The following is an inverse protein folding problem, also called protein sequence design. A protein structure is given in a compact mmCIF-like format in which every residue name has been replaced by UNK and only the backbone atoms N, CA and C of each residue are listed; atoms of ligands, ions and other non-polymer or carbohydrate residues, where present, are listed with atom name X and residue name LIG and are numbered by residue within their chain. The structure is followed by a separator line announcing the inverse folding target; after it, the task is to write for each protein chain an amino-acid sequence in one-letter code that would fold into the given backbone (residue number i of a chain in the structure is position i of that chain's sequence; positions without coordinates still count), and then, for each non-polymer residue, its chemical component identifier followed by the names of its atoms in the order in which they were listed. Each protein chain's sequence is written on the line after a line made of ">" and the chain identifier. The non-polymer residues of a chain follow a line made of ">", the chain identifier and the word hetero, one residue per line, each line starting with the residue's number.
data_IF_332952218437
#
_entry.id   IF_332952218437
#
_cell.length_a   1.000
_cell.length_b   1.000
_cell.length_c   1.000
_cell.angle_alpha   90.00
_cell.angle_beta   90.00
_cell.angle_gamma   90.00
#
_symmetry.space_group_name_H-M   'P 1'
#
loop_
_entity.id
_entity.type
_entity.pdbx_description
1 polymer ?
#
# COMPACT_ATOMS: atom_id res chain seq x y z
N UNK A 1 8.25 19.48 12.81
CA UNK A 1 8.24 19.62 14.36
C UNK A 1 6.93 19.05 14.97
N UNK A 2 6.06 20.35 14.75
CA UNK A 2 4.64 19.85 14.86
C UNK A 2 3.90 18.70 14.84
N UNK A 3 3.79 18.05 13.60
CA UNK A 3 3.63 17.03 12.99
C UNK A 3 3.82 15.62 13.79
N UNK A 4 5.58 15.69 14.27
CA UNK A 4 5.92 14.32 14.85
C UNK A 4 5.31 14.13 16.14
N UNK A 5 5.21 15.68 16.72
CA UNK A 5 4.23 15.76 17.96
C UNK A 5 2.75 15.19 18.13
N UNK A 6 2.52 15.79 16.96
CA UNK A 6 0.82 14.86 17.08
C UNK A 6 0.98 13.19 16.95
N UNK A 7 2.28 12.92 16.11
CA UNK A 7 2.33 11.35 15.78
C UNK A 7 2.28 10.85 17.40
N UNK A 8 3.32 11.51 18.26
CA UNK A 8 3.69 10.69 19.34
C UNK A 8 2.51 11.03 20.31
N UNK A 9 1.24 12.19 20.10
CA UNK A 9 -0.14 11.83 20.92
C UNK A 9 -1.03 10.53 20.12
N UNK A 10 -1.16 10.68 19.29
CA UNK A 10 -1.75 9.82 18.14
C UNK A 10 -1.13 7.86 18.97
N UNK A 11 0.26 7.94 19.34
CA UNK A 11 0.83 6.80 20.25
C UNK A 11 0.34 6.96 21.98
N UNK A 12 0.32 7.82 21.83
CA UNK A 12 0.21 7.89 23.83
C UNK A 12 -1.25 7.95 24.34
N UNK A 13 -1.80 8.60 23.74
CA UNK A 13 -3.56 9.02 23.42
C UNK A 13 -4.50 9.06 22.44
N UNK A 14 -4.53 7.89 22.23
CA UNK A 14 -5.48 7.13 21.20
C UNK A 14 -6.41 7.36 20.87
N UNK A 15 -7.10 7.09 22.14
CA UNK A 15 -8.79 7.67 22.48
C UNK A 15 -9.15 8.87 21.83
N UNK A 16 -8.57 9.72 22.65
CA UNK A 16 -8.15 11.03 22.39
C UNK A 16 -8.18 11.75 20.70
N UNK A 17 -6.94 11.08 20.27
CA UNK A 17 -6.72 11.39 19.18
C UNK A 17 -7.50 10.74 18.16
N UNK A 18 -8.57 9.63 18.42
CA UNK A 18 -9.47 8.97 17.94
C UNK A 18 -10.50 10.19 17.33
N UNK A 19 -10.99 10.73 18.02
CA UNK A 19 -11.86 11.87 18.24
C UNK A 19 -11.57 13.11 17.29
N UNK A 20 -9.56 13.79 17.47
CA UNK A 20 -9.44 14.72 16.38
C UNK A 20 -9.27 14.09 15.39
N UNK A 21 -9.16 12.53 14.60
CA UNK A 21 -8.37 12.01 13.88
C UNK A 21 -8.94 12.84 12.26
N UNK A 22 -10.40 13.50 11.99
CA UNK A 22 -10.55 14.32 11.00
C UNK A 22 -9.79 15.56 10.54
N UNK A 23 -9.76 16.40 12.23
CA UNK A 23 -8.49 17.30 12.15
C UNK A 23 -7.11 17.09 12.20
N UNK A 24 -6.94 15.71 12.04
CA UNK A 24 -5.33 15.61 12.51
C UNK A 24 -5.23 15.20 10.79
N UNK A 25 -5.72 14.41 10.18
CA UNK A 25 -6.22 14.13 9.00
C UNK A 25 -6.11 15.71 7.52
N UNK A 26 -6.32 16.50 8.00
CA UNK A 26 -6.71 17.82 7.36
C UNK A 26 -5.24 18.31 7.36
N UNK A 27 -4.74 18.50 9.18
CA UNK A 27 -3.31 19.14 9.09
C UNK A 27 -2.18 18.27 8.35
N UNK A 28 -2.30 17.09 8.34
CA UNK A 28 -1.22 16.33 7.44
C UNK A 28 -1.30 16.91 5.74
N UNK A 29 -2.90 16.41 5.77
CA UNK A 29 -2.92 16.97 4.03
C UNK A 29 -2.33 18.27 4.18
N UNK A 30 -2.61 19.24 4.84
CA UNK A 30 -2.09 20.88 4.67
C UNK A 30 -0.70 20.76 4.72
N UNK A 31 0.20 20.10 5.83
CA UNK A 31 1.05 20.34 5.66
C UNK A 31 2.42 19.76 4.78
N UNK A 32 1.67 18.54 3.97
CA UNK A 32 1.85 18.18 2.44
C UNK A 32 2.43 19.02 1.42
N UNK A 33 1.19 19.92 1.45
CA UNK A 33 1.24 21.14 0.61
C UNK A 33 3.05 22.03 0.38
N UNK A 34 3.68 22.04 1.93
CA UNK A 34 4.67 22.36 2.04
C UNK A 34 5.70 21.71 1.01
N UNK A 35 5.64 20.45 0.46
CA UNK A 35 6.49 20.46 -0.68
C UNK A 35 7.70 20.07 -0.10
N UNK A 36 7.98 20.46 1.44
CA UNK A 36 9.61 19.81 2.09
C UNK A 36 9.43 18.54 2.34
N UNK A 37 10.56 17.69 1.77
CA UNK A 37 10.84 16.36 2.47
C UNK A 37 10.50 15.43 3.77
N UNK A 38 11.32 15.90 4.62
CA UNK A 38 11.20 16.33 5.93
C UNK A 38 10.02 16.12 6.43
N UNK A 39 9.11 16.52 5.48
CA UNK A 39 7.41 16.95 6.29
C UNK A 39 6.95 15.88 6.21
N UNK A 40 6.61 15.24 4.64
CA UNK A 40 6.24 13.90 4.27
C UNK A 40 6.39 12.81 4.99
N UNK A 41 8.01 12.70 5.33
CA UNK A 41 8.52 11.68 6.10
C UNK A 41 7.73 12.23 7.87
N UNK A 42 7.99 12.49 8.06
CA UNK A 42 7.17 13.43 9.42
C UNK A 42 5.38 12.63 9.34
N UNK A 43 4.90 13.20 8.48
CA UNK A 43 3.49 12.43 8.07
C UNK A 43 3.48 11.38 7.45
N UNK A 44 4.34 10.61 6.99
CA UNK A 44 4.18 8.90 7.44
C UNK A 44 4.52 8.64 8.19
N UNK A 45 4.98 9.20 9.10
CA UNK A 45 5.16 8.95 11.02
C UNK A 45 4.03 9.00 11.36
N UNK A 46 3.09 10.00 11.15
CA UNK A 46 2.05 10.49 11.64
C UNK A 46 1.38 9.34 11.39
N UNK A 47 1.06 9.14 9.66
CA UNK A 47 0.09 8.01 9.66
C UNK A 47 -0.11 6.48 9.63
N UNK A 48 1.22 6.27 10.00
CA UNK A 48 1.67 5.28 10.35
C UNK A 48 0.95 5.10 12.19
N UNK A 49 1.44 5.95 12.77
CA UNK A 49 1.06 5.98 14.50
C UNK A 49 -0.77 6.05 13.99
N UNK A 50 -1.07 6.85 13.11
CA UNK A 50 -2.49 6.39 13.07
C UNK A 50 -3.24 5.24 12.75
N UNK A 51 -2.14 4.48 11.98
CA UNK A 51 -2.62 3.08 11.68
C UNK A 51 -2.38 2.14 12.85
N UNK A 52 -1.29 2.34 13.30
CA UNK A 52 -1.30 1.13 14.83
C UNK A 52 -1.92 1.56 15.65
N UNK A 53 -2.10 2.73 16.00
CA UNK A 53 -2.46 2.97 17.34
C UNK A 53 -4.19 3.70 17.54
N UNK A 54 -4.42 4.75 16.43
CA UNK A 54 -5.86 5.16 16.34
C UNK A 54 -7.06 4.87 16.06
N UNK A 55 -6.97 3.76 14.99
CA UNK A 55 -7.48 2.83 13.89
C UNK A 55 -8.16 1.55 14.66
N UNK A 56 -6.90 1.21 15.76
CA UNK A 56 -7.55 0.03 16.61
C UNK A 56 -8.60 0.77 17.63
N UNK A 57 -9.17 1.66 17.77
CA UNK A 57 -9.43 2.45 18.65
C UNK A 57 -11.36 2.24 18.30
N UNK A 58 -12.22 2.02 19.56
CA UNK A 58 -13.40 1.64 19.29
C UNK A 58 -14.28 2.53 19.30
N UNK A 59 -13.78 3.65 19.49
CA UNK A 59 -14.79 5.17 19.56
C UNK A 59 -14.92 5.37 18.27
N UNK A 60 -13.85 5.19 17.79
CA UNK A 60 -14.66 5.35 16.10
C UNK A 60 -15.46 4.55 15.27
N UNK A 61 -15.60 3.86 16.02
CA UNK A 61 -16.79 3.04 15.38
C UNK A 61 -18.02 3.78 15.89
N UNK A 62 -18.02 4.64 17.13
CA UNK A 62 -19.01 5.55 17.49
C UNK A 62 -19.49 6.68 16.66
N UNK A 63 -17.96 7.32 16.05
CA UNK A 63 -18.38 8.47 14.99
C UNK A 63 -18.83 8.14 13.48
N UNK A 64 -18.67 6.71 13.34
CA UNK A 64 -19.97 6.01 12.22
C UNK A 64 -21.49 6.21 12.84
N UNK A 65 -21.99 6.21 13.81
CA UNK A 65 -23.07 5.86 13.92
C UNK A 65 -23.70 7.28 13.71
N UNK A 66 -22.93 8.49 13.86
CA UNK A 66 -23.58 9.95 13.50
C UNK A 66 -23.40 10.24 12.23
N UNK A 67 -23.06 10.15 11.18
CA UNK A 67 -22.47 10.34 9.90
C UNK A 67 -23.23 9.23 8.66
N UNK A 68 -24.05 9.09 8.28
CA UNK A 68 -24.79 8.41 7.18
C UNK A 68 -23.95 7.57 6.21
N UNK A 69 -22.85 7.85 6.34
CA UNK A 69 -22.08 7.38 5.04
C UNK A 69 -21.00 6.38 5.68
N UNK A 70 -21.19 5.04 6.12
CA UNK A 70 -20.76 3.37 6.30
C UNK A 70 -19.67 3.05 5.58
N UNK A 71 -18.59 4.24 5.61
CA UNK A 71 -17.08 3.76 5.31
C UNK A 71 -16.20 3.19 5.84
N UNK A 72 -15.55 2.04 5.78
CA UNK A 72 -14.04 1.57 6.11
C UNK A 72 -13.20 2.37 6.93
N UNK A 73 -13.09 2.44 8.28
CA UNK A 73 -11.63 3.61 8.65
C UNK A 73 -10.33 3.99 8.18
N UNK A 74 -9.95 2.88 7.45
CA UNK A 74 -8.76 2.49 6.44
C UNK A 74 -9.30 3.30 5.06
N UNK A 75 -10.46 3.16 4.63
CA UNK A 75 -10.62 3.47 3.48
C UNK A 75 -11.45 5.22 3.76
N UNK A 76 -10.79 6.04 5.15
CA UNK A 76 -11.87 6.89 4.76
C UNK A 76 -10.36 7.73 4.99
N UNK A 77 -8.77 6.97 5.82
CA UNK A 77 -8.26 7.42 6.12
C UNK A 77 -7.16 7.65 4.59
N UNK A 78 -7.58 6.69 3.76
CA UNK A 78 -6.74 6.42 2.29
C UNK A 78 -7.71 7.50 1.62
N UNK A 79 -8.60 7.52 1.27
CA UNK A 79 -9.42 8.45 0.84
C UNK A 79 -9.34 10.34 0.77
N UNK A 80 -9.04 10.34 2.21
CA UNK A 80 -8.12 12.03 2.66
C UNK A 80 -6.84 11.84 1.57
N UNK A 81 -6.06 11.33 1.30
CA UNK A 81 -4.67 11.12 0.91
C UNK A 81 -4.85 10.78 -0.55
N UNK A 82 -5.57 10.07 -1.06
CA UNK A 82 -6.03 9.86 -2.45
C UNK A 82 -6.57 10.96 -2.91
N UNK A 83 -7.30 12.11 -2.56
CA UNK A 83 -7.79 13.66 -2.89
C UNK A 83 -6.78 13.89 -3.13
N UNK A 84 -5.67 14.10 -2.67
CA UNK A 84 -4.41 15.19 -2.45
C UNK A 84 -3.75 14.68 -3.48
N UNK A 85 -3.77 13.33 -3.92
CA UNK A 85 -2.80 13.46 -4.90
C UNK A 85 -2.16 13.88 -6.37
N UNK A 86 -3.44 14.42 -6.79
CA UNK A 86 -3.05 15.41 -7.78
C UNK A 86 -2.78 16.71 -7.46
N UNK A 87 -2.35 17.17 -5.98
CA UNK A 87 -2.14 18.25 -5.85
C UNK A 87 -0.50 18.10 -5.06
N UNK A 88 -0.47 17.11 -4.32
CA UNK A 88 1.03 16.96 -3.71
C UNK A 88 2.03 15.59 -3.82
N UNK A 89 1.08 15.07 -4.88
CA UNK A 89 1.81 13.91 -6.08
C UNK A 89 2.26 13.13 -5.16
N UNK A 90 3.42 12.30 -4.98
CA UNK A 90 4.36 11.18 -4.88
C UNK A 90 3.77 11.66 -3.11
N UNK A 91 4.06 12.70 -2.38
CA UNK A 91 4.16 12.94 -1.10
C UNK A 91 2.63 11.96 -0.58
N UNK A 92 1.56 12.31 -1.37
CA UNK A 92 0.62 11.64 -0.61
C UNK A 92 0.27 10.03 -1.16
N UNK A 93 0.69 9.91 -1.76
CA UNK A 93 0.89 8.06 -2.19
C UNK A 93 1.88 7.77 -0.93
N UNK A 94 3.08 8.22 -0.56
CA UNK A 94 3.86 7.79 0.79
C UNK A 94 3.45 7.91 2.02
N UNK A 95 2.28 8.48 2.20
CA UNK A 95 1.51 8.42 3.37
C UNK A 95 0.15 7.54 3.50
N UNK A 96 -0.12 7.28 2.16
CA UNK A 96 -0.79 5.93 1.76
C UNK A 96 0.04 5.01 2.38
N UNK A 97 1.44 4.45 1.52
CA UNK A 97 1.96 3.84 2.13
C UNK A 97 2.39 3.39 3.49
N UNK A 98 2.64 4.32 4.07
CA UNK A 98 2.61 4.27 6.01
C UNK A 98 1.20 4.04 6.32
N UNK A 99 0.13 4.00 5.97
CA UNK A 99 -1.49 3.44 6.06
C UNK A 99 -1.19 1.71 6.08
N UNK A 100 -0.31 1.85 4.78
CA UNK A 100 -0.56 -0.11 4.50
C UNK A 100 0.85 -0.96 5.34
N UNK A 101 1.99 -0.07 5.37
CA UNK A 101 3.21 -0.73 5.76
C UNK A 101 3.32 0.56 7.10
N UNK A 102 3.07 0.39 8.34
CA UNK A 102 3.38 1.32 9.42
C UNK A 102 5.15 1.14 9.81
N UNK A 103 5.55 2.35 9.62
CA UNK A 103 7.03 2.45 10.59
C UNK A 103 6.97 3.09 12.47
N UNK A 104 7.65 2.61 12.61
CA UNK A 104 8.11 3.32 13.87
C UNK A 104 8.58 4.96 14.16
N UNK A 105 8.20 5.35 15.09
CA UNK A 105 8.51 6.33 15.37
C UNK A 105 9.96 7.23 14.51
N UNK A 106 10.98 6.70 14.64
CA UNK A 106 12.18 6.54 14.26
C UNK A 106 12.15 6.64 12.43
N UNK A 107 10.82 6.78 11.88
CA UNK A 107 10.93 6.47 10.53
C UNK A 107 11.51 5.52 9.80
N UNK A 108 12.02 4.10 10.05
CA UNK A 108 12.56 3.26 9.55
C UNK A 108 12.39 2.05 10.34
N UNK A 109 12.09 1.38 11.82
CA UNK A 109 11.84 0.45 12.16
C UNK A 109 10.32 0.08 11.77
N UNK A 110 10.42 -1.29 11.35
CA UNK A 110 9.31 -1.85 11.81
C UNK A 110 8.61 -2.77 12.81
N UNK A 111 7.64 -2.52 12.93
CA UNK A 111 6.77 -2.95 14.02
C UNK A 111 7.18 -4.28 14.62
N UNK A 112 7.33 -4.78 15.96
CA UNK A 112 7.52 -6.09 16.31
C UNK A 112 6.13 -7.58 15.15
N UNK A 113 6.71 -8.65 15.65
CA UNK A 113 6.09 -9.79 15.25
C UNK A 113 4.29 -9.70 15.50
N UNK A 114 4.00 -9.39 16.49
CA UNK A 114 2.74 -9.28 17.07
C UNK A 114 2.08 -7.86 16.81
N UNK A 115 2.62 -6.75 16.30
CA UNK A 115 1.58 -5.78 16.19
C UNK A 115 1.66 -5.77 14.16
N UNK A 116 2.83 -6.61 13.78
CA UNK A 116 2.59 -6.60 12.02
C UNK A 116 1.23 -8.06 11.82
N UNK A 117 1.21 -8.79 12.74
CA UNK A 117 0.28 -9.43 12.72
C UNK A 117 -1.27 -8.98 12.97
N UNK A 118 -1.30 -8.10 13.84
CA UNK A 118 -2.65 -7.48 14.76
C UNK A 118 -3.06 -6.01 13.25
N UNK A 119 -1.63 -5.62 12.76
CA UNK A 119 -2.44 -4.77 11.82
C UNK A 119 -2.80 -5.27 10.51
N UNK A 120 -1.87 -6.59 10.10
CA UNK A 120 -2.35 -7.07 8.41
C UNK A 120 -3.98 -7.94 8.52
N UNK A 121 -4.06 -8.16 9.98
CA UNK A 121 -5.70 -8.77 9.91
C UNK A 121 -6.37 -7.70 10.28
N UNK A 122 -5.90 -7.02 10.47
CA UNK A 122 -6.97 -5.39 10.75
C UNK A 122 -7.44 -4.88 9.40
N UNK A 123 -6.24 -4.59 8.11
CA UNK A 123 -6.42 -4.13 7.24
C UNK A 123 -6.37 -4.41 6.19
N UNK A 124 -6.83 -5.73 5.78
CA UNK A 124 -6.59 -7.15 5.04
C UNK A 124 -8.13 -6.67 4.34
N UNK A 125 -9.32 -6.22 4.76
CA UNK A 125 -10.78 -5.55 3.95
C UNK A 125 -9.95 -4.91 3.16
N UNK A 126 -9.91 -3.35 3.36
CA UNK A 126 -9.15 -2.46 2.61
C UNK A 126 -8.04 -2.92 2.04
N UNK A 127 -6.95 -3.88 2.34
CA UNK A 127 -6.01 -4.05 1.16
C UNK A 127 -6.49 -4.93 0.22
N UNK A 128 -7.61 -5.71 0.13
CA UNK A 128 -7.78 -6.54 -0.84
C UNK A 128 -8.46 -6.09 -1.88
N UNK A 129 -9.22 -4.78 -1.40
CA UNK A 129 -10.08 -3.40 -2.41
C UNK A 129 -8.59 -2.63 -3.13
N UNK A 130 -8.13 -2.31 -2.38
CA UNK A 130 -6.83 -1.18 -2.71
C UNK A 130 -5.71 -2.22 -3.97
N UNK A 131 -5.35 -3.39 -3.93
CA UNK A 131 -4.75 -3.99 -4.52
C UNK A 131 -5.51 -4.16 -6.06
N UNK A 132 -6.54 -4.53 -5.45
CA UNK A 132 -7.96 -4.95 -7.27
C UNK A 132 -7.76 -3.37 -7.69
N UNK A 133 -8.24 -2.51 -6.95
CA UNK A 133 -7.86 -0.78 -7.56
C UNK A 133 -7.15 -0.42 -8.29
N UNK A 134 -6.10 -0.66 -7.30
CA UNK A 134 -4.25 -0.09 -8.35
C UNK A 134 -4.16 -0.84 -9.59
N UNK A 135 -4.48 -2.55 -9.64
CA UNK A 135 -3.89 -2.98 -10.54
C UNK A 135 -5.09 -2.87 -11.82
N UNK A 136 -6.80 -2.73 -11.60
CA UNK A 136 -7.73 -2.20 -12.77
C UNK A 136 -7.19 -0.93 -13.11
N UNK A 137 -6.15 0.02 -12.67
CA UNK A 137 -5.59 1.83 -13.22
C UNK A 137 -4.75 1.34 -14.09
N UNK A 138 -3.95 -0.12 -13.75
CA UNK A 138 -2.90 -0.41 -15.14
C UNK A 138 -3.27 -1.24 -16.42
N UNK A 139 -3.92 -1.87 -16.03
CA UNK A 139 -4.47 -3.20 -16.92
C UNK A 139 -5.46 -1.91 -18.41
N UNK A 140 -4.39 -2.16 -19.46
CA UNK A 140 -5.04 -1.88 -20.88
C UNK A 140 -4.64 -0.27 -20.79
N UNK A 141 -4.15 0.35 -19.52
CA UNK A 141 -3.32 1.40 -19.70
C UNK A 141 -2.16 1.96 -20.03
N UNK A 142 -2.15 3.01 -21.65
CA UNK A 142 -1.02 3.08 -22.14
C UNK A 142 -0.22 4.47 -20.88
N UNK A 143 -0.80 5.30 -20.47
CA UNK A 143 -0.31 5.93 -19.36
C UNK A 143 0.86 5.81 -17.97
N UNK A 144 2.00 4.97 -19.01
CA UNK A 144 3.21 4.67 -18.00
C UNK A 144 3.62 5.46 -16.88
N UNK A 145 3.78 6.39 -17.47
CA UNK A 145 4.04 7.48 -16.22
C UNK A 145 3.39 7.75 -15.05
N UNK A 146 2.12 7.15 -14.74
CA UNK A 146 1.63 6.94 -13.98
C UNK A 146 1.30 5.79 -12.70
N UNK A 147 2.35 4.85 -13.76
CA UNK A 147 2.71 3.52 -13.11
C UNK A 147 3.72 3.85 -11.43
N UNK A 148 4.14 4.68 -11.91
CA UNK A 148 5.34 4.86 -10.85
C UNK A 148 4.79 4.90 -9.43
N UNK A 149 3.56 5.59 -9.26
CA UNK A 149 3.03 6.11 -7.90
C UNK A 149 2.25 4.41 -7.73
N UNK A 150 1.35 3.83 -8.39
CA UNK A 150 0.70 2.66 -8.85
C UNK A 150 1.42 1.48 -8.02
N UNK A 151 3.18 1.50 -8.64
CA UNK A 151 3.62 0.47 -8.12
C UNK A 151 4.14 0.47 -7.12
N UNK A 152 4.47 1.70 -6.32
CA UNK A 152 4.99 1.93 -4.91
C UNK A 152 4.21 1.66 -4.38
N UNK A 153 2.83 1.91 -4.38
CA UNK A 153 1.53 1.35 -3.45
C UNK A 153 1.73 -0.13 -3.61
N UNK A 154 1.81 -0.88 -4.85
CA UNK A 154 1.76 -2.60 -4.62
C UNK A 154 2.87 -2.91 -3.93
N UNK A 155 4.27 -2.74 -4.64
CA UNK A 155 5.28 -2.77 -3.57
C UNK A 155 5.33 -2.70 -1.95
N UNK A 156 4.52 -1.99 -1.53
CA UNK A 156 4.63 -1.43 -0.17
C UNK A 156 3.51 -2.78 0.33
N UNK A 157 2.14 -2.88 -0.03
CA UNK A 157 1.30 -4.03 -0.19
C UNK A 157 2.03 -5.19 -0.11
N UNK A 158 3.10 -5.76 -0.98
CA UNK A 158 3.69 -6.71 -1.08
C UNK A 158 4.82 -7.00 -0.05
N UNK A 159 5.26 -5.97 0.47
CA UNK A 159 6.06 -5.93 1.78
C UNK A 159 5.61 -6.55 2.76
N UNK A 160 4.20 -5.58 3.18
CA UNK A 160 3.52 -5.99 4.49
C UNK A 160 3.11 -7.74 3.77
N UNK A 161 2.77 -7.79 3.04
CA UNK A 161 2.33 -9.55 2.76
C UNK A 161 3.44 -10.20 2.96
N UNK A 162 5.13 -9.90 2.46
CA UNK A 162 6.18 -10.58 2.83
C UNK A 162 6.20 -10.97 4.62
N UNK A 163 6.35 -9.48 4.85
CA UNK A 163 6.65 -9.20 6.68
C UNK A 163 5.60 -9.92 7.35
N UNK A 164 3.96 -9.92 6.66
CA UNK A 164 3.15 -10.70 7.79
C UNK A 164 3.72 -12.54 7.47
N UNK A 165 3.69 -12.64 6.37
CA UNK A 165 4.26 -14.14 6.17
C UNK A 165 5.76 -14.43 7.12
N UNK A 166 6.38 -13.66 6.72
CA UNK A 166 8.11 -13.96 7.39
C UNK A 166 7.67 -14.07 8.93
N UNK A 167 7.64 -13.10 9.15
CA UNK A 167 7.60 -12.68 11.18
C UNK A 167 6.23 -13.72 11.69
N UNK A 168 5.27 -13.77 11.01
CA UNK A 168 3.83 -14.48 11.59
C UNK A 168 2.98 -15.81 11.05
N UNK A 169 3.56 -16.07 9.94
CA UNK A 169 3.17 -17.02 8.94
C UNK A 169 1.28 -16.42 8.84
N UNK A 170 1.37 -15.61 8.66
CA UNK A 170 0.04 -15.02 8.00
C UNK A 170 0.43 -14.50 6.71
N UNK A 171 -0.50 -15.82 6.05
CA UNK A 171 -0.16 -16.04 4.51
C UNK A 171 -1.37 -15.37 3.58
N UNK A 172 -2.42 -14.80 4.31
CA UNK A 172 -3.98 -14.20 3.96
C UNK A 172 -3.76 -13.02 2.76
N UNK A 173 -2.87 -12.28 3.12
CA UNK A 173 -2.33 -11.48 2.55
C UNK A 173 -1.73 -11.24 1.39
N UNK A 174 -0.65 -12.64 0.87
CA UNK A 174 -0.34 -12.79 0.25
C UNK A 174 -1.17 -13.54 -1.38
N UNK A 175 -2.07 -14.20 -0.51
CA UNK A 175 -3.48 -14.95 -1.48
C UNK A 175 -3.79 -13.84 -1.72
N UNK A 176 -4.27 -12.61 -1.14
CA UNK A 176 -4.83 -11.64 -1.92
C UNK A 176 -4.60 -11.17 -3.28
N UNK A 177 -3.13 -11.26 -3.31
CA UNK A 177 -2.40 -11.10 -4.46
C UNK A 177 -2.36 -11.49 -5.24
N UNK A 178 -2.66 -12.51 -5.11
CA UNK A 178 -1.88 -14.14 -6.23
C UNK A 178 -3.17 -13.97 -7.80
N UNK A 179 -4.35 -13.44 -7.30
CA UNK A 179 -4.92 -12.76 -8.60
C UNK A 179 -4.67 -12.36 -9.32
N UNK A 180 -3.74 -10.86 -8.90
CA UNK A 180 -3.50 -9.70 -9.91
C UNK A 180 -2.07 -10.21 -10.21
N UNK A 181 -1.06 -11.54 -10.00
CA UNK A 181 0.28 -11.42 -10.09
C UNK A 181 0.38 -11.01 -11.99
N UNK A 182 -0.41 -11.82 -12.89
CA UNK A 182 -0.10 -12.04 -14.15
C UNK A 182 -0.06 -10.19 -14.76
N UNK A 183 -1.17 -9.64 -14.27
CA UNK A 183 -1.58 -8.44 -14.65
C UNK A 183 -0.35 -7.59 -13.96
N UNK A 184 0.10 -7.48 -13.04
CA UNK A 184 1.13 -6.58 -12.57
C UNK A 184 2.25 -7.00 -13.32
N UNK A 185 2.90 -8.42 -13.35
CA UNK A 185 3.97 -8.48 -14.61
C UNK A 185 3.76 -8.28 -15.75
N UNK A 186 2.54 -8.35 -16.32
CA UNK A 186 2.52 -7.60 -17.90
C UNK A 186 2.52 -6.30 -17.92
N UNK A 187 2.36 -5.53 -16.61
CA UNK A 187 2.04 -3.75 -16.40
C UNK A 187 3.98 -3.80 -16.03
N UNK A 188 4.66 -4.39 -15.27
CA UNK A 188 6.33 -4.29 -15.27
C UNK A 188 6.77 -4.40 -17.06
N UNK A 189 6.52 -5.36 -17.67
CA UNK A 189 6.87 -5.58 -18.83
C UNK A 189 6.77 -4.69 -19.85
N UNK A 190 5.43 -4.22 -19.54
CA UNK A 190 4.99 -2.99 -20.52
C UNK A 190 5.92 -1.60 -20.37
N UNK A 191 5.72 -1.44 -19.12
CA UNK A 191 6.74 -0.29 -18.72
C UNK A 191 8.39 -0.39 -19.24
N UNK A 192 9.01 -1.62 -19.08
CA UNK A 192 10.54 -1.96 -19.76
C UNK A 192 10.24 -1.60 -21.19
N UNK A 193 9.08 -1.85 -22.50
CA UNK A 193 9.35 -1.97 -23.37
C UNK A 193 8.84 -0.61 -24.49
N UNK A 194 7.82 -0.05 -23.39
CA UNK A 194 6.94 1.04 -23.89
C UNK A 194 7.25 2.21 -23.22
N UNK A 195 7.97 2.89 -22.30
CA UNK A 195 8.20 3.91 -21.39
C UNK A 195 9.31 4.46 -21.97
N UNK A 196 9.49 5.55 -21.72
CA UNK A 196 10.19 6.69 -22.15
C UNK A 196 11.55 6.46 -21.22
N UNK A 197 12.45 6.54 -22.06
CA UNK A 197 13.67 6.32 -21.31
C UNK A 197 14.24 7.27 -20.29
N UNK A 198 13.56 8.35 -20.21
CA UNK A 198 13.55 9.73 -18.73
C UNK A 198 12.95 8.85 -17.80
N UNK A 199 11.98 7.96 -18.15
CA UNK A 199 10.93 7.43 -16.83
C UNK A 199 11.85 6.34 -15.66
N UNK A 200 13.27 6.40 -15.76
CA UNK A 200 14.07 5.49 -15.04
C UNK A 200 13.55 4.96 -13.72
N UNK A 201 12.65 5.94 -12.84
CA UNK A 201 12.15 6.01 -11.58
C UNK A 201 10.90 4.75 -11.66
N UNK A 202 10.40 4.75 -12.78
CA UNK A 202 8.76 3.81 -12.60
C UNK A 202 9.63 2.42 -13.18
N UNK A 203 10.37 2.00 -13.64
CA UNK A 203 11.70 0.86 -14.25
C UNK A 203 12.16 0.38 -12.95
N UNK A 204 12.77 1.56 -12.13
CA UNK A 204 13.24 0.97 -10.33
C UNK A 204 12.02 0.14 -9.99
N UNK A 205 10.87 0.73 -9.49
CA UNK A 205 9.83 0.55 -8.55
C UNK A 205 9.33 -1.20 -9.44
N UNK A 206 9.13 -1.01 -10.64
CA UNK A 206 8.69 -1.57 -11.57
C UNK A 206 9.38 -3.42 -10.91
N UNK A 207 10.92 -3.19 -10.92
CA UNK A 207 11.98 -4.08 -10.43
C UNK A 207 11.66 -4.67 -9.24
N UNK A 208 12.04 -3.25 -8.26
CA UNK A 208 11.74 -3.64 -7.08
C UNK A 208 10.39 -4.26 -6.31
N UNK A 209 9.08 -3.77 -7.35
CA UNK A 209 7.85 -4.83 -6.94
C UNK A 209 8.37 -6.20 -7.83
N UNK A 210 8.89 -6.07 -8.94
CA UNK A 210 9.42 -7.86 -9.14
C UNK A 210 9.81 -8.72 -7.82
N UNK A 211 10.54 -8.23 -7.64
CA UNK A 211 11.51 -8.63 -6.50
C UNK A 211 11.02 -9.03 -5.38
N UNK A 212 10.14 -8.45 -4.89
CA UNK A 212 9.33 -8.63 -3.74
C UNK A 212 7.93 -9.71 -3.56
N UNK A 213 7.22 -9.38 -5.40
CA UNK A 213 6.49 -10.41 -5.55
C UNK A 213 7.37 -12.04 -5.18
N UNK A 214 8.34 -12.15 -6.33
CA UNK A 214 9.09 -13.66 -6.25
C UNK A 214 9.77 -13.92 -4.80
N UNK A 215 9.93 -12.87 -3.81
CA UNK A 215 9.84 -13.31 -2.41
C UNK A 215 8.56 -14.19 -2.37
N UNK A 216 7.63 -13.27 -1.83
CA UNK A 216 6.27 -13.54 -1.47
C UNK A 216 6.03 -15.30 -2.38
N UNK A 217 6.20 -14.89 -3.30
CA UNK A 217 6.27 -16.29 -4.02
C UNK A 217 6.73 -17.41 -3.96
N UNK A 218 7.90 -17.92 -3.23
CA UNK A 218 8.94 -18.17 -2.32
C UNK A 218 8.36 -18.86 -0.98
N UNK A 219 7.65 -17.68 -0.27
CA UNK A 219 7.34 -17.91 1.05
C UNK A 219 6.15 -18.46 1.22
N UNK A 220 5.31 -18.77 0.07
CA UNK A 220 4.03 -19.14 -0.32
C UNK A 220 3.13 -19.96 -1.33
N UNK A 221 4.82 -21.26 -1.50
CA UNK A 221 5.12 -21.77 -2.91
C UNK A 221 3.70 -22.59 -2.67
N UNK A 222 3.00 -23.23 -2.16
CA UNK A 222 2.05 -24.28 -1.97
C UNK A 222 0.93 -23.86 -2.13
N UNK A 223 0.65 -22.65 -1.45
CA UNK A 223 -0.54 -21.53 -1.82
C UNK A 223 -0.98 -21.21 -2.89
N UNK A 224 0.57 -20.40 -3.70
CA UNK A 224 0.27 -19.97 -4.75
C UNK A 224 0.19 -20.74 -5.93
N UNK A 225 0.97 -22.27 -5.28
CA UNK A 225 0.84 -23.48 -6.40
C UNK A 225 -0.69 -24.59 -6.63
N UNK A 226 -1.35 -23.70 -5.66
CA UNK A 226 -2.90 -24.39 -5.86
C UNK A 226 -3.57 -23.59 -6.92
N UNK A 227 -3.17 -22.14 -6.96
CA UNK A 227 -3.30 -21.12 -8.01
C UNK A 227 -2.69 -21.40 -9.21
N UNK A 228 -1.78 -22.32 -9.70
CA UNK A 228 -0.81 -22.41 -9.94
C UNK A 228 -1.25 -22.67 -11.29
N UNK A 229 -2.32 -24.11 -11.51
CA UNK A 229 -2.69 -24.14 -12.73
C UNK A 229 -3.30 -22.71 -13.76
N UNK A 230 -3.89 -21.47 -13.19
CA UNK A 230 -3.67 -20.40 -13.44
C UNK A 230 -3.02 -19.82 -14.21
N UNK A 231 -1.71 -19.73 -12.92
CA UNK A 231 -0.39 -18.96 -13.16
C UNK A 231 0.53 -19.69 -14.44
N UNK A 232 0.27 -20.90 -14.77
CA UNK A 232 1.30 -21.50 -15.22
C UNK A 232 0.51 -22.07 -17.45
N UNK A 233 -0.83 -21.92 -16.95
CA UNK A 233 -1.91 -21.37 -18.20
C UNK A 233 -1.61 -20.11 -18.60
N UNK A 234 -1.53 -18.89 -17.79
CA UNK A 234 -1.28 -17.94 -18.57
C UNK A 234 0.14 -17.52 -18.68
N UNK A 235 1.39 -17.85 -18.04
CA UNK A 235 2.42 -17.89 -18.28
C UNK A 235 2.97 -18.43 -19.67
N UNK A 236 2.40 -20.02 -19.39
CA UNK A 236 2.59 -20.58 -20.75
C UNK A 236 1.54 -20.41 -22.22
N UNK A 237 0.43 -19.41 -22.03
CA UNK A 237 0.03 -19.05 -22.90
C UNK A 237 0.75 -17.92 -23.76
N UNK A 238 1.34 -17.20 -22.73
CA UNK A 238 2.68 -16.00 -23.30
C UNK A 238 3.40 -16.04 -23.97
N UNK A 239 4.33 -17.55 -23.16
CA UNK A 239 5.24 -18.25 -24.00
C UNK A 239 4.91 -18.94 -25.49
N UNK A 240 3.83 -19.34 -25.44
CA UNK A 240 3.43 -20.17 -26.73
C UNK A 240 3.27 -18.74 -27.73
N UNK A 241 2.19 -17.77 -27.53
CA UNK A 241 2.17 -16.46 -28.10
C UNK A 241 3.37 -15.45 -29.03
N UNK A 242 4.65 -15.97 -27.68
CA UNK A 242 5.75 -15.33 -27.78
C UNK A 242 6.64 -15.83 -29.09
N UNK A 243 6.36 -17.62 -29.26
CA UNK A 243 6.83 -18.57 -29.80
C UNK A 243 6.11 -18.21 -30.98
N UNK A 244 5.17 -17.68 -31.74
CA UNK A 244 4.55 -17.81 -32.76
C UNK A 244 4.51 -16.33 -33.41
N UNK A 245 5.48 -15.45 -33.03
CA UNK A 245 5.60 -14.19 -33.89
C UNK A 245 7.20 -14.21 -34.33
N UNK A 246 7.75 -15.60 -34.49
CA UNK A 246 8.93 -15.96 -35.67
C UNK A 246 8.35 -16.25 -37.17
#
# INVERSE_FOLDING_TARGET
>A
MLVLLVAALCKCHPVPSAKLLPRILFYACLRLRDGHAKITDACVILVSAIALYVLPCPTITLLRVQTSTTQPPFKAVAAAFTMEINVVGEAATKCICGLLWPVDFDGVSVSGPSTILAHATRIRPFFKTLVADTVEKMDGSTMFDSFSSLFLLLQTACQLARDANEKTSFTELGNDFAPYIASIFEAIEDVFQSSTRESWMVRKRGLELLTLLLDVFTLQESTWCSTVDVAKEYFQSQLVRTAHIE
#
